data_IF_605938563080
#
_entry.id   IF_605938563080
#
_cell.length_a   1.000
_cell.length_b   1.000
_cell.length_c   1.000
_cell.angle_alpha   90.00
_cell.angle_beta   90.00
_cell.angle_gamma   90.00
#
_symmetry.space_group_name_H-M   'P 1'
#
loop_
_entity.id
_entity.type
_entity.pdbx_description
1 polymer ?
#
# COMPACT_ATOMS: atom_id res chain seq x y z
N UNK A 1 -25.68 42.25 -16.75
CA UNK A 1 -24.74 42.00 -15.41
C UNK A 1 -23.97 40.84 -16.06
N UNK A 2 -22.61 41.28 -16.00
CA UNK A 2 -20.71 41.06 -16.78
C UNK A 2 -21.25 39.32 -17.02
N UNK A 3 -20.66 38.63 -17.62
CA UNK A 3 -20.23 38.00 -18.26
C UNK A 3 -19.15 37.43 -17.38
N UNK A 4 -19.72 35.94 -16.41
CA UNK A 4 -18.59 35.21 -15.57
C UNK A 4 -17.13 35.24 -16.26
N UNK A 5 -15.93 36.11 -15.46
CA UNK A 5 -14.63 35.56 -15.67
C UNK A 5 -14.28 34.35 -15.10
N UNK A 6 -14.15 33.68 -16.10
CA UNK A 6 -13.62 31.96 -16.75
C UNK A 6 -12.14 32.42 -16.93
N UNK A 7 -11.15 32.64 -15.31
CA UNK A 7 -9.55 32.79 -15.67
C UNK A 7 -9.42 30.70 -15.85
N UNK A 8 -9.21 30.46 -17.08
CA UNK A 8 -8.58 29.53 -17.32
C UNK A 8 -6.54 29.19 -16.25
N UNK A 9 -7.25 28.47 -15.65
CA UNK A 9 -5.51 28.26 -14.79
C UNK A 9 -5.71 27.93 -12.88
N UNK A 10 -4.91 27.20 -12.40
CA UNK A 10 -5.02 27.28 -11.17
C UNK A 10 -4.59 28.21 -10.28
N UNK A 11 -5.83 28.90 -9.13
CA UNK A 11 -5.54 30.48 -8.79
C UNK A 11 -4.33 30.33 -7.83
N UNK A 12 -3.48 31.19 -7.65
CA UNK A 12 -2.17 30.94 -7.35
C UNK A 12 -2.88 31.13 -5.23
N UNK A 13 -1.96 30.55 -4.89
CA UNK A 13 -2.14 30.02 -2.95
C UNK A 13 -2.16 31.53 -2.50
N UNK A 14 -2.66 31.79 -1.82
CA UNK A 14 -2.63 32.91 -0.29
C UNK A 14 -1.36 32.64 0.01
N UNK A 15 -0.79 31.14 0.26
CA UNK A 15 0.46 31.42 0.92
C UNK A 15 1.53 31.36 0.26
N UNK A 16 2.77 32.25 0.81
CA UNK A 16 4.17 32.18 -0.25
C UNK A 16 4.35 30.58 0.09
N UNK A 17 4.91 30.22 -0.94
CA UNK A 17 5.39 28.79 -1.25
C UNK A 17 6.80 28.58 -1.17
N UNK A 18 7.80 28.16 -0.45
CA UNK A 18 9.29 27.74 -0.32
C UNK A 18 9.48 26.71 0.25
N UNK A 19 9.95 25.98 -1.25
CA UNK A 19 10.93 24.87 -1.39
C UNK A 19 12.29 24.35 -1.13
N UNK A 20 12.65 25.69 -0.19
CA UNK A 20 14.47 25.13 -0.01
C UNK A 20 15.13 24.06 1.11
N UNK A 21 13.78 23.47 1.64
CA UNK A 21 14.36 21.96 2.40
C UNK A 21 13.54 20.79 1.46
N UNK A 22 13.10 20.94 0.93
CA UNK A 22 12.08 20.15 -0.21
C UNK A 22 12.94 18.95 -1.26
N UNK A 23 12.94 17.83 -1.52
CA UNK A 23 13.43 17.26 -1.96
C UNK A 23 12.26 16.50 -3.15
N UNK A 24 12.55 16.72 -3.99
CA UNK A 24 11.02 16.41 -5.24
C UNK A 24 11.94 15.27 -6.31
N UNK A 25 11.12 14.37 -6.26
CA UNK A 25 11.30 13.37 -7.54
C UNK A 25 10.68 13.70 -8.82
N UNK A 26 11.09 13.46 -10.09
CA UNK A 26 10.50 13.64 -11.06
C UNK A 26 10.91 12.06 -12.40
N UNK A 27 9.85 11.79 -12.58
CA UNK A 27 9.68 10.66 -13.22
C UNK A 27 9.38 10.81 -14.73
N UNK A 28 9.79 10.37 -15.80
CA UNK A 28 9.23 11.00 -17.01
C UNK A 28 9.74 9.77 -17.83
N UNK A 29 8.25 9.89 -19.11
CA UNK A 29 8.47 8.42 -19.87
C UNK A 29 9.52 9.38 -21.47
N UNK A 30 10.25 8.21 -21.88
CA UNK A 30 10.85 8.47 -23.30
C UNK A 30 9.64 8.75 -24.50
N UNK A 31 8.71 7.76 -24.41
CA UNK A 31 7.66 8.64 -25.59
C UNK A 31 7.71 9.74 -25.79
N UNK A 32 7.30 10.53 -26.67
CA UNK A 32 6.76 11.94 -26.87
C UNK A 32 8.02 13.13 -26.58
N UNK A 33 9.49 12.90 -26.28
CA UNK A 33 10.01 13.54 -25.75
C UNK A 33 10.50 15.50 -26.28
N UNK A 34 9.97 15.36 -27.53
CA UNK A 34 9.53 16.54 -28.14
C UNK A 34 8.67 17.05 -26.94
N UNK A 35 7.44 16.74 -26.88
CA UNK A 35 6.70 17.19 -25.76
C UNK A 35 6.46 17.15 -24.37
N UNK A 36 7.49 15.97 -23.64
CA UNK A 36 7.92 15.52 -22.67
C UNK A 36 8.89 16.88 -21.99
N UNK A 37 10.21 17.09 -22.45
CA UNK A 37 11.09 17.53 -22.39
C UNK A 37 10.85 19.16 -22.56
N UNK A 38 10.30 19.65 -22.97
CA UNK A 38 9.30 20.77 -21.99
C UNK A 38 8.67 21.31 -21.05
N UNK A 39 7.79 19.96 -20.58
CA UNK A 39 7.03 19.53 -19.23
C UNK A 39 7.98 19.85 -18.36
N UNK A 40 9.21 18.76 -18.43
CA UNK A 40 10.30 18.65 -17.48
C UNK A 40 10.97 19.74 -17.47
N UNK A 41 11.46 20.63 -18.38
CA UNK A 41 12.11 21.77 -18.11
C UNK A 41 11.10 22.97 -17.35
N UNK A 42 9.76 23.12 -17.79
CA UNK A 42 8.46 23.63 -16.86
C UNK A 42 8.60 23.51 -15.51
N UNK A 43 8.44 22.20 -15.31
CA UNK A 43 8.39 22.13 -13.98
C UNK A 43 9.78 22.43 -12.65
N UNK A 44 10.75 21.54 -13.90
CA UNK A 44 12.08 22.14 -12.93
C UNK A 44 11.94 23.33 -12.90
N UNK A 45 12.09 24.24 -13.74
CA UNK A 45 12.20 25.85 -14.04
C UNK A 45 11.03 26.54 -12.62
N UNK A 46 9.98 25.73 -12.14
CA UNK A 46 8.80 26.05 -11.50
C UNK A 46 9.61 25.51 -10.14
N UNK A 47 9.64 24.55 -9.82
CA UNK A 47 10.75 24.26 -8.31
C UNK A 47 11.72 25.03 -8.11
N UNK A 48 12.53 25.52 -8.85
CA UNK A 48 13.84 26.29 -8.69
C UNK A 48 12.80 27.47 -8.21
N UNK A 49 12.09 28.11 -8.87
CA UNK A 49 11.42 29.27 -8.75
C UNK A 49 10.93 29.42 -7.45
N UNK A 50 10.72 28.34 -6.88
CA UNK A 50 10.34 28.26 -5.24
C UNK A 50 10.98 27.89 -4.37
N UNK A 51 12.46 27.91 -4.94
CA UNK A 51 13.46 27.81 -3.86
C UNK A 51 13.87 26.90 -3.59
N UNK A 52 13.42 25.19 -4.85
CA UNK A 52 13.84 23.59 -4.64
C UNK A 52 15.45 23.94 -5.07
N UNK A 53 16.36 23.32 -3.90
CA UNK A 53 17.74 23.36 -4.56
C UNK A 53 18.18 22.15 -5.77
N UNK A 54 18.90 22.93 -6.98
CA UNK A 54 18.91 21.88 -8.08
C UNK A 54 19.36 20.32 -7.64
N UNK A 55 20.39 20.29 -6.25
CA UNK A 55 20.89 18.69 -6.43
C UNK A 55 19.86 17.97 -5.39
N UNK A 56 18.84 18.64 -5.09
CA UNK A 56 17.23 17.89 -4.29
C UNK A 56 15.98 17.62 -5.46
N UNK A 57 16.34 18.11 -6.63
CA UNK A 57 15.44 17.45 -8.01
C UNK A 57 16.25 16.55 -8.49
N UNK A 58 15.33 15.16 -8.23
CA UNK A 58 16.02 14.05 -8.75
C UNK A 58 15.05 14.01 -9.67
N UNK A 59 15.54 13.31 -11.28
CA UNK A 59 15.28 13.23 -12.21
C UNK A 59 15.61 11.83 -12.87
N UNK A 60 14.31 10.90 -13.42
CA UNK A 60 14.22 9.60 -13.92
C UNK A 60 13.72 9.70 -14.71
N UNK A 61 14.07 8.98 -16.04
CA UNK A 61 13.23 8.37 -17.19
C UNK A 61 12.50 7.16 -17.36
N UNK A 62 11.87 6.46 -17.86
CA UNK A 62 11.01 5.55 -17.66
C UNK A 62 10.90 5.49 -19.17
N UNK A 63 11.10 3.89 -20.42
CA UNK A 63 10.28 3.62 -20.99
C UNK A 63 8.92 4.39 -21.44
N UNK A 64 7.61 3.74 -21.15
CA UNK A 64 6.45 4.54 -21.47
C UNK A 64 5.46 4.81 -20.21
N UNK A 65 4.62 4.92 -20.23
CA UNK A 65 3.67 5.78 -19.16
C UNK A 65 3.09 4.56 -18.47
N UNK A 66 3.13 3.60 -19.27
CA UNK A 66 2.61 2.41 -18.32
C UNK A 66 3.70 2.16 -17.00
N UNK A 67 5.09 2.25 -16.51
CA UNK A 67 6.42 2.00 -16.17
C UNK A 67 5.99 2.92 -15.24
N UNK A 68 5.25 4.36 -15.23
CA UNK A 68 5.60 5.56 -14.33
C UNK A 68 5.16 5.51 -12.64
N UNK A 69 3.94 4.47 -12.56
CA UNK A 69 3.42 4.51 -11.26
C UNK A 69 4.65 3.34 -10.45
N UNK A 70 5.13 2.23 -11.49
CA UNK A 70 6.14 1.22 -10.93
C UNK A 70 7.26 1.93 -10.41
N UNK A 71 7.66 2.79 -11.37
CA UNK A 71 9.16 3.43 -11.17
C UNK A 71 9.07 4.58 -10.02
N UNK A 72 8.00 5.33 -9.95
CA UNK A 72 7.81 6.31 -8.44
C UNK A 72 7.62 5.66 -7.10
N UNK A 73 6.76 5.18 -7.29
CA UNK A 73 6.54 3.88 -6.35
C UNK A 73 8.31 2.89 -5.80
N UNK A 74 8.84 2.76 -6.49
CA UNK A 74 10.07 1.70 -5.76
C UNK A 74 11.01 2.99 -5.71
N UNK A 75 11.38 4.21 -6.27
CA UNK A 75 11.88 5.27 -6.10
C UNK A 75 12.02 5.96 -4.62
N UNK A 76 10.22 6.19 -4.40
CA UNK A 76 9.80 6.81 -3.31
C UNK A 76 10.27 5.65 -2.00
N UNK A 77 9.92 4.58 -2.06
CA UNK A 77 10.43 3.39 -1.26
C UNK A 77 11.30 3.48 -0.84
N UNK A 78 12.37 3.10 -1.75
CA UNK A 78 13.77 3.39 -1.55
C UNK A 78 14.34 3.92 -0.96
N UNK A 79 14.42 5.32 -1.10
CA UNK A 79 14.54 7.08 -0.49
C UNK A 79 14.49 6.89 0.93
N UNK A 80 12.97 6.10 1.20
CA UNK A 80 12.44 6.23 2.35
C UNK A 80 13.80 4.92 3.26
N UNK A 81 13.87 3.67 2.49
CA UNK A 81 14.63 3.02 3.12
C UNK A 81 15.77 3.71 3.48
N UNK A 82 16.75 4.07 2.58
CA UNK A 82 17.97 4.81 2.90
C UNK A 82 17.99 5.15 3.82
N UNK A 83 17.21 6.66 4.30
CA UNK A 83 17.21 7.21 5.65
C UNK A 83 17.30 6.47 6.93
N UNK A 84 17.08 5.60 7.05
CA UNK A 84 17.12 4.26 7.99
C UNK A 84 18.75 4.25 8.37
N UNK A 85 19.16 4.65 9.63
CA UNK A 85 20.53 4.82 9.97
C UNK A 85 21.09 2.95 10.53
N UNK A 86 20.84 2.45 10.06
CA UNK A 86 20.93 0.57 10.18
C UNK A 86 21.15 -0.12 8.99
N UNK A 87 20.54 0.66 7.71
CA UNK A 87 20.93 0.08 6.25
C UNK A 87 22.56 0.45 5.72
N UNK A 88 22.58 2.02 6.28
CA UNK A 88 24.33 2.28 5.89
C UNK A 88 25.12 1.81 6.55
N UNK A 89 24.92 1.08 7.26
CA UNK A 89 25.94 -0.15 7.98
C UNK A 89 26.34 -1.20 7.49
N UNK A 90 24.94 -1.96 7.36
CA UNK A 90 24.86 -3.32 6.25
C UNK A 90 25.10 -3.50 5.27
N UNK A 91 25.12 -1.79 4.12
CA UNK A 91 25.35 -1.80 2.74
C UNK A 91 26.81 -1.77 2.64
N UNK A 92 27.53 -0.72 3.73
CA UNK A 92 29.02 -0.45 4.04
C UNK A 92 29.67 -1.75 3.93
N UNK A 93 28.99 -2.87 4.72
CA UNK A 93 29.66 -4.59 4.87
C UNK A 93 29.52 -5.10 4.10
N UNK A 94 28.00 -5.19 3.44
CA UNK A 94 27.78 -6.39 1.82
C UNK A 94 28.26 -5.82 0.70
N UNK A 95 28.61 -4.91 0.49
CA UNK A 95 29.52 -4.17 -0.85
C UNK A 95 28.17 -4.05 -1.95
N UNK A 96 26.73 -4.34 -1.47
CA UNK A 96 26.03 -4.06 -2.23
C UNK A 96 26.01 -2.42 -3.21
N UNK A 97 25.67 -2.59 -4.22
CA UNK A 97 26.02 -2.17 -5.40
C UNK A 97 24.94 -0.82 -4.28
N UNK A 98 25.52 0.40 -3.63
CA UNK A 98 25.52 1.88 -3.67
C UNK A 98 24.72 2.12 -4.72
N UNK A 99 23.49 2.78 -4.84
CA UNK A 99 22.87 4.10 -5.61
C UNK A 99 23.55 5.07 -5.53
N UNK A 100 24.09 5.63 -7.02
CA UNK A 100 24.50 7.21 -7.02
C UNK A 100 24.49 8.10 -5.76
N UNK A 101 25.02 8.70 -4.98
CA UNK A 101 24.92 10.17 -4.58
C UNK A 101 24.43 11.08 -4.38
N UNK A 102 23.00 10.52 -5.76
CA UNK A 102 21.79 11.83 -6.33
C UNK A 102 20.49 11.78 -5.05
N UNK A 103 20.75 10.15 -4.46
CA UNK A 103 19.38 9.74 -3.99
C UNK A 103 19.54 9.43 -2.25
N UNK A 104 20.27 10.84 -1.22
CA UNK A 104 20.11 10.93 -0.65
C UNK A 104 19.25 11.19 0.42
N UNK A 105 18.48 10.45 1.17
CA UNK A 105 16.80 11.11 2.00
C UNK A 105 15.51 11.36 1.38
N UNK A 106 14.70 10.93 2.27
CA UNK A 106 13.26 10.72 1.56
C UNK A 106 12.80 11.67 0.54
N UNK A 107 11.90 11.61 -0.85
CA UNK A 107 10.93 12.63 -0.82
C UNK A 107 10.54 12.80 -0.61
N UNK A 108 10.10 14.16 -0.55
CA UNK A 108 8.84 15.49 0.04
C UNK A 108 7.64 14.92 -1.10
N UNK A 109 7.75 15.15 -2.15
CA UNK A 109 6.74 14.72 -3.70
C UNK A 109 7.25 14.54 -3.97
N UNK A 110 6.51 13.63 -5.40
CA UNK A 110 6.82 13.27 -6.82
C UNK A 110 6.16 13.64 -7.75
N UNK A 111 7.00 14.34 -9.12
CA UNK A 111 5.97 14.51 -10.81
C UNK A 111 5.80 12.98 -11.21
N UNK A 112 5.14 12.83 -11.62
CA UNK A 112 5.00 11.95 -12.88
C UNK A 112 4.80 12.27 -13.78
N UNK A 113 5.42 12.79 -14.71
CA UNK A 113 5.48 12.95 -16.09
C UNK A 113 5.03 12.38 -17.53
N UNK A 114 4.21 12.00 -18.60
CA UNK A 114 3.96 11.53 -19.26
C UNK A 114 2.81 12.21 -20.62
N UNK A 115 3.07 11.93 -21.73
CA UNK A 115 2.42 12.42 -23.08
C UNK A 115 1.64 10.75 -23.41
N UNK A 116 0.22 11.00 -23.55
CA UNK A 116 -0.08 9.71 -24.37
C UNK A 116 -1.40 10.44 -25.70
N UNK A 117 -1.00 9.89 -26.46
CA UNK A 117 -1.66 10.41 -27.66
C UNK A 117 -2.53 9.58 -28.57
N UNK A 118 -4.19 9.37 -28.62
CA UNK A 118 -4.65 8.87 -29.07
C UNK A 118 -4.42 8.07 -30.74
N UNK A 119 -4.11 6.72 -30.24
CA UNK A 119 -4.08 6.38 -31.80
C UNK A 119 -5.29 5.40 -32.32
N UNK A 120 -4.87 4.43 -32.85
CA UNK A 120 -5.97 3.68 -34.08
C UNK A 120 -6.89 2.70 -33.40
N UNK A 121 -6.47 2.47 -31.79
CA UNK A 121 -6.85 1.21 -30.59
C UNK A 121 -7.03 1.76 -29.51
N UNK A 122 -7.94 1.14 -28.35
CA UNK A 122 -8.47 1.20 -27.43
C UNK A 122 -7.07 1.46 -26.06
N UNK A 123 -5.47 1.18 -27.12
CA UNK A 123 -4.51 1.09 -25.87
C UNK A 123 -4.28 2.48 -25.42
N UNK A 124 -4.50 3.70 -26.21
CA UNK A 124 -4.99 4.95 -25.36
C UNK A 124 -5.45 5.02 -23.78
N UNK A 125 -7.02 4.01 -24.16
CA UNK A 125 -7.83 4.32 -22.74
C UNK A 125 -7.44 3.64 -21.97
N UNK A 126 -7.25 2.32 -21.93
CA UNK A 126 -6.07 1.25 -21.18
C UNK A 126 -5.20 1.96 -20.38
N UNK A 127 -4.63 2.52 -20.95
CA UNK A 127 -2.89 2.58 -20.40
C UNK A 127 -3.15 4.16 -19.57
N UNK A 128 -3.75 4.87 -20.28
CA UNK A 128 -4.17 6.72 -19.72
C UNK A 128 -5.31 5.92 -18.32
N UNK A 129 -6.01 4.88 -18.18
CA UNK A 129 -6.85 4.63 -16.95
C UNK A 129 -6.05 4.04 -15.78
N UNK A 130 -5.60 2.91 -16.42
CA UNK A 130 -4.42 2.29 -15.67
C UNK A 130 -3.39 3.23 -14.92
N UNK A 131 -2.91 4.47 -15.58
CA UNK A 131 -1.59 5.00 -15.26
C UNK A 131 -2.57 6.32 -14.20
N UNK A 132 -3.29 6.60 -14.48
CA UNK A 132 -4.09 7.54 -13.42
C UNK A 132 -4.24 6.96 -12.30
N UNK A 133 -4.88 5.42 -11.99
CA UNK A 133 -4.89 5.03 -11.24
C UNK A 133 -4.15 4.24 -10.28
N UNK A 134 -3.20 4.11 -10.94
CA UNK A 134 -1.78 3.93 -10.50
C UNK A 134 -0.62 4.77 -9.74
N UNK A 135 -0.73 6.00 -10.40
CA UNK A 135 -0.03 7.32 -9.73
C UNK A 135 -0.96 7.69 -8.70
N UNK A 136 -2.15 7.70 -8.69
CA UNK A 136 -3.27 8.49 -7.43
C UNK A 136 -2.70 6.89 -6.33
N UNK A 137 -2.69 5.46 -6.50
CA UNK A 137 -2.16 4.71 -5.52
C UNK A 137 -0.71 4.96 -5.02
N UNK A 138 0.21 5.49 -6.07
CA UNK A 138 1.66 5.38 -5.35
C UNK A 138 1.67 6.76 -4.32
N UNK A 139 1.21 7.62 -4.60
CA UNK A 139 0.43 9.12 -3.39
C UNK A 139 0.22 8.46 -2.07
N UNK A 140 -1.20 7.45 -2.35
CA UNK A 140 -1.54 6.99 -1.22
C UNK A 140 -0.89 6.02 -0.30
N UNK A 141 -0.67 5.32 -0.89
CA UNK A 141 -0.13 3.55 -0.18
C UNK A 141 1.57 4.40 0.14
N UNK A 142 2.47 4.99 -0.19
CA UNK A 142 3.66 5.42 0.22
C UNK A 142 3.53 7.10 1.11
N UNK A 143 2.60 7.66 0.95
CA UNK A 143 2.63 8.97 2.39
C UNK A 143 3.06 9.98 1.25
N UNK A 144 3.60 9.77 0.28
CA UNK A 144 4.41 11.18 -0.97
C UNK A 144 3.25 11.20 -1.81
N UNK A 145 2.86 12.63 -1.40
CA UNK A 145 2.42 13.53 -2.85
C UNK A 145 2.61 13.12 -4.05
N UNK A 146 2.37 12.54 -5.18
CA UNK A 146 2.35 12.22 -6.57
C UNK A 146 1.35 12.68 -7.37
N UNK A 147 2.16 14.24 -7.80
CA UNK A 147 1.51 15.00 -8.65
C UNK A 147 1.43 14.35 -9.98
N UNK A 148 -0.33 14.45 -10.91
CA UNK A 148 -0.41 13.73 -12.21
C UNK A 148 -0.12 14.52 -13.32
N UNK A 149 1.21 14.59 -13.60
CA UNK A 149 1.27 15.12 -14.56
C UNK A 149 1.72 13.94 -16.45
N UNK A 150 0.37 13.46 -16.53
CA UNK A 150 0.41 13.26 -17.45
C UNK A 150 -0.79 13.68 -18.67
N UNK A 151 -0.47 14.02 -19.81
CA UNK A 151 -1.06 14.91 -21.15
C UNK A 151 -2.02 13.11 -21.63
N UNK A 152 -3.69 13.76 -21.49
CA UNK A 152 -3.95 12.64 -22.49
C UNK A 152 -4.88 12.84 -23.26
N UNK A 153 -4.04 12.97 -24.54
CA UNK A 153 -4.84 14.47 -25.19
C UNK A 153 -5.19 13.29 -26.74
N UNK A 154 -6.01 13.56 -27.61
CA UNK A 154 -6.52 13.36 -28.95
C UNK A 154 -5.64 13.32 -30.33
N UNK A 155 -5.13 14.41 -29.94
CA UNK A 155 -4.12 14.86 -30.80
C UNK A 155 -2.82 15.22 -30.39
N UNK A 156 -1.64 15.63 -31.64
CA UNK A 156 -0.14 16.19 -31.07
C UNK A 156 -0.55 17.62 -30.78
N UNK A 157 -1.58 18.28 -31.71
CA UNK A 157 -0.89 19.75 -31.36
C UNK A 157 -1.82 20.50 -29.76
N UNK A 158 -2.74 18.93 -29.44
CA UNK A 158 -3.17 19.59 -28.17
C UNK A 158 -2.23 19.09 -27.22
N UNK A 159 -1.21 18.75 -27.56
CA UNK A 159 -0.24 18.34 -26.69
C UNK A 159 0.85 18.92 -26.54
N UNK A 160 1.57 19.44 -28.07
CA UNK A 160 1.97 21.03 -27.92
C UNK A 160 1.38 21.94 -27.33
N UNK A 161 0.15 22.74 -27.24
CA UNK A 161 -0.58 23.63 -26.68
C UNK A 161 -0.06 23.36 -24.95
N UNK A 162 -0.32 22.40 -24.78
CA UNK A 162 -0.17 22.03 -23.25
C UNK A 162 1.40 21.87 -22.65
N UNK A 163 2.05 22.04 -23.69
CA UNK A 163 3.64 21.72 -23.30
C UNK A 163 3.98 23.23 -23.28
N UNK A 164 3.08 24.16 -23.67
CA UNK A 164 3.98 25.27 -24.18
C UNK A 164 4.73 25.47 -25.77
N UNK A 165 4.20 24.88 -26.08
CA UNK A 165 5.09 24.52 -27.44
C UNK A 165 4.12 24.61 -28.96
N UNK A 166 3.21 25.26 -28.74
CA UNK A 166 1.94 25.06 -29.62
C UNK A 166 2.62 26.31 -30.58
N UNK A 167 1.40 25.62 -32.49
CA UNK A 167 2.51 26.52 -33.13
C UNK A 167 1.44 27.78 -33.71
N UNK A 168 1.93 28.98 -34.08
CA UNK A 168 1.44 30.25 -34.58
C UNK A 168 1.34 31.28 -33.28
N UNK A 169 0.15 31.83 -32.90
CA UNK A 169 0.32 32.79 -32.09
C UNK A 169 -0.77 31.92 -30.78
N UNK A 170 -0.86 31.19 -31.01
CA UNK A 170 -1.69 29.67 -29.47
C UNK A 170 -0.33 28.78 -29.40
N UNK A 171 0.90 29.63 -28.83
CA UNK A 171 2.01 28.54 -28.01
C UNK A 171 1.10 27.57 -26.53
N UNK A 172 0.12 28.37 -26.43
CA UNK A 172 -0.54 27.79 -25.25
C UNK A 172 0.06 27.65 -24.15
N UNK A 173 0.25 26.67 -22.59
CA UNK A 173 0.33 26.95 -21.46
C UNK A 173 1.33 26.01 -21.10
N UNK A 174 2.68 25.76 -20.66
CA UNK A 174 3.55 24.73 -20.18
C UNK A 174 2.49 24.26 -18.82
N UNK A 175 1.33 23.38 -18.90
CA UNK A 175 1.13 22.36 -17.34
C UNK A 175 2.50 21.87 -16.73
N UNK A 176 3.71 21.87 -17.17
CA UNK A 176 4.92 21.62 -16.55
C UNK A 176 4.95 22.35 -15.02
N UNK A 177 5.03 23.64 -15.73
CA UNK A 177 4.78 24.87 -14.30
C UNK A 177 4.04 24.62 -13.47
N UNK A 178 2.67 23.96 -13.85
CA UNK A 178 1.54 24.29 -12.68
C UNK A 178 1.99 23.16 -11.63
N UNK A 179 2.48 21.90 -12.77
CA UNK A 179 3.20 20.62 -11.57
C UNK A 179 3.73 20.51 -10.98
N UNK A 180 5.01 21.54 -10.91
CA UNK A 180 5.97 22.24 -10.33
C UNK A 180 5.48 22.67 -9.20
N UNK A 181 5.05 23.34 -9.34
CA UNK A 181 3.64 24.59 -7.84
C UNK A 181 3.34 23.41 -7.29
N UNK A 182 2.68 22.92 -8.20
CA UNK A 182 1.00 21.79 -7.28
C UNK A 182 2.71 21.11 -6.23
N UNK A 183 3.35 20.17 -6.80
CA UNK A 183 4.59 19.76 -6.05
C UNK A 183 4.93 20.32 -4.87
N UNK A 184 4.98 21.35 -5.14
CA UNK A 184 5.90 22.30 -4.15
C UNK A 184 4.56 22.37 -2.71
N UNK A 185 3.42 22.56 -3.18
CA UNK A 185 2.08 22.99 -2.15
C UNK A 185 1.73 21.71 -1.54
N UNK A 186 1.78 20.64 -2.15
CA UNK A 186 1.24 19.10 -1.88
C UNK A 186 2.50 19.07 -0.97
N UNK A 187 3.86 19.18 -0.89
CA UNK A 187 4.95 18.68 0.09
C UNK A 187 4.88 19.70 1.18
N UNK A 188 4.51 20.91 1.16
CA UNK A 188 4.44 21.74 2.44
C UNK A 188 3.28 21.73 3.08
N UNK A 189 2.23 21.23 2.87
CA UNK A 189 1.03 20.47 3.34
C UNK A 189 1.27 19.39 4.14
N UNK A 190 2.16 18.53 3.23
CA UNK A 190 2.41 17.15 4.09
C UNK A 190 3.51 17.31 5.57
N UNK A 191 4.58 18.62 5.82
CA UNK A 191 4.99 18.61 6.53
C UNK A 191 4.51 18.43 7.78
N UNK A 192 4.91 18.58 8.87
CA UNK A 192 4.30 19.21 10.08
C UNK A 192 3.97 20.87 10.40
N UNK A 193 2.98 20.63 10.61
CA UNK A 193 2.38 23.06 10.33
C UNK A 193 3.44 23.19 12.15
N UNK A 194 5.04 23.47 11.49
CA UNK A 194 5.13 24.40 13.25
C UNK A 194 4.55 26.03 12.32
N UNK A 195 3.95 26.09 13.61
CA UNK A 195 3.55 27.40 13.73
C UNK A 195 2.52 28.35 13.12
N UNK A 196 1.45 27.55 13.30
CA UNK A 196 0.09 28.60 12.88
C UNK A 196 -0.90 28.31 14.25
N UNK A 197 -0.87 30.18 14.55
CA UNK A 197 -2.10 29.49 16.08
C UNK A 197 -2.80 31.21 15.98
N UNK A 198 -4.30 30.96 15.48
CA UNK A 198 -5.10 32.00 15.59
C UNK A 198 -5.71 31.36 16.96
N UNK A 199 -6.28 32.46 17.66
CA UNK A 199 -6.49 32.11 18.95
C UNK A 199 -7.95 30.98 19.29
N UNK A 200 -6.45 30.51 20.46
CA UNK A 200 -7.26 29.20 21.47
C UNK A 200 -8.52 29.70 22.03
N UNK A 201 -9.71 29.75 21.70
CA UNK A 201 -10.60 29.22 22.70
C UNK A 201 -10.62 28.07 23.09
N UNK A 202 -10.51 28.32 24.36
CA UNK A 202 -10.15 26.67 24.87
C UNK A 202 -11.62 25.53 24.83
N UNK A 203 -11.63 24.80 23.62
CA UNK A 203 -12.49 23.87 22.95
C UNK A 203 -11.66 23.04 24.38
N UNK A 204 -12.36 22.31 24.99
CA UNK A 204 -11.56 21.19 25.96
C UNK A 204 -12.01 19.87 24.83
N UNK A 205 -11.10 19.65 24.00
CA UNK A 205 -11.11 18.35 23.10
C UNK A 205 -10.89 17.37 24.07
N UNK A 206 -11.89 16.56 24.27
CA UNK A 206 -11.41 15.24 24.47
C UNK A 206 -10.56 14.51 23.36
N UNK A 207 -9.21 14.47 23.34
CA UNK A 207 -8.45 13.67 22.45
C UNK A 207 -9.23 12.74 22.48
N UNK A 208 -9.55 11.99 20.90
CA UNK A 208 -9.63 10.77 20.99
C UNK A 208 -8.37 10.19 20.92
N UNK A 209 -8.67 8.73 22.56
CA UNK A 209 -7.68 8.21 22.40
C UNK A 209 -7.18 7.69 21.43
N UNK A 210 -5.22 7.74 21.10
CA UNK A 210 -5.29 6.86 20.09
C UNK A 210 -5.42 5.61 20.24
N UNK A 211 -6.61 4.81 19.32
CA UNK A 211 -6.19 3.54 20.29
C UNK A 211 -4.28 2.77 19.62
N UNK A 212 -4.14 2.18 20.71
CA UNK A 212 -2.74 1.53 21.14
C UNK A 212 -2.62 0.59 19.82
N UNK A 213 -2.07 0.73 18.93
CA UNK A 213 -2.57 -0.30 17.74
C UNK A 213 -0.98 -1.04 18.23
N UNK A 214 -2.09 -2.90 18.49
CA UNK A 214 -0.98 -3.74 18.89
C UNK A 214 -0.12 -4.31 17.37
N UNK A 215 0.92 -4.64 17.54
CA UNK A 215 1.54 -6.14 16.39
C UNK A 215 0.65 -6.71 16.28
N UNK A 216 0.28 -7.05 14.70
CA UNK A 216 -0.27 -8.23 14.83
C UNK A 216 0.20 -9.30 14.58
N UNK A 217 -0.40 -10.55 15.39
CA UNK A 217 -0.05 -11.82 14.74
C UNK A 217 -0.19 -12.10 13.62
N UNK A 218 1.25 -13.18 13.19
CA UNK A 218 1.21 -13.44 11.97
C UNK A 218 0.33 -14.89 12.08
N UNK A 219 -0.56 -15.08 11.07
CA UNK A 219 -1.51 -15.90 10.60
C UNK A 219 -1.16 -17.20 9.68
N UNK A 220 -1.04 -18.48 9.66
CA UNK A 220 -0.84 -19.29 8.73
C UNK A 220 -2.06 -19.72 8.14
N UNK A 221 -2.45 -19.86 7.23
CA UNK A 221 -3.48 -21.03 5.91
C UNK A 221 -3.15 -21.91 5.33
N UNK A 222 -3.67 -22.94 5.78
CA UNK A 222 -2.81 -24.53 5.11
C UNK A 222 -4.38 -24.94 4.58
N UNK A 223 -4.22 -24.66 3.18
CA UNK A 223 -5.79 -25.78 2.17
C UNK A 223 -5.27 -26.97 1.36
N UNK A 224 -6.85 -27.47 1.28
CA UNK A 224 -5.98 -28.67 0.09
C UNK A 224 -6.48 -27.72 -1.40
N UNK A 225 -5.68 -27.99 -2.01
CA UNK A 225 -5.86 -27.94 -4.08
C UNK A 225 -7.15 -27.64 -4.66
N UNK A 226 -8.31 -28.56 -3.47
CA UNK A 226 -9.87 -28.96 -4.22
C UNK A 226 -10.90 -28.04 -3.61
N UNK A 227 -10.06 -26.70 -2.68
CA UNK A 227 -10.89 -25.53 -2.10
C UNK A 227 -10.57 -24.03 -2.41
N UNK A 228 -9.52 -23.92 -3.29
CA UNK A 228 -9.38 -22.51 -3.56
C UNK A 228 -10.36 -21.60 -3.69
N UNK A 229 -11.80 -21.62 -4.35
CA UNK A 229 -12.90 -21.08 -4.38
C UNK A 229 -13.30 -20.62 -3.43
N UNK A 230 -12.91 -21.02 -1.94
CA UNK A 230 -13.66 -21.14 -0.29
C UNK A 230 -12.50 -19.97 0.14
N UNK A 231 -11.27 -19.70 0.11
CA UNK A 231 -10.18 -19.86 0.67
C UNK A 231 -10.10 -18.04 0.77
N UNK A 232 -9.95 -17.45 -1.11
CA UNK A 232 -10.52 -16.26 -1.49
C UNK A 232 -10.80 -15.34 -0.21
N UNK A 233 -12.33 -15.76 -0.36
CA UNK A 233 -13.59 -14.58 0.20
C UNK A 233 -13.27 -14.62 1.51
N UNK A 234 -12.62 -16.09 2.29
CA UNK A 234 -12.75 -16.18 3.45
C UNK A 234 -11.03 -15.46 4.41
N UNK A 235 -10.07 -15.30 3.53
CA UNK A 235 -9.36 -14.05 3.69
C UNK A 235 -9.05 -13.40 3.81
N UNK A 236 -10.02 -12.56 2.65
CA UNK A 236 -10.77 -11.29 2.74
C UNK A 236 -11.33 -10.54 3.51
N UNK A 237 -12.41 -11.82 4.22
CA UNK A 237 -13.05 -11.35 5.82
C UNK A 237 -12.63 -11.55 7.33
N UNK A 238 -11.86 -12.37 6.81
CA UNK A 238 -10.76 -12.42 8.09
C UNK A 238 -9.85 -10.96 7.73
N UNK A 239 -9.21 -10.64 6.89
CA UNK A 239 -8.42 -9.58 7.04
C UNK A 239 -9.11 -8.29 7.28
N UNK A 240 -10.44 -8.13 6.59
CA UNK A 240 -11.66 -6.87 7.10
C UNK A 240 -11.85 -6.89 8.79
N UNK A 241 -11.94 -7.99 8.97
CA UNK A 241 -12.52 -8.22 10.48
C UNK A 241 -11.06 -7.83 11.01
N UNK A 242 -10.13 -8.21 11.48
CA UNK A 242 -8.46 -8.07 12.32
C UNK A 242 -8.20 -6.49 11.84
N UNK A 243 -8.79 -6.10 10.74
CA UNK A 243 -8.39 -4.43 10.10
C UNK A 243 -9.01 -3.19 10.98
N UNK A 244 -10.57 -3.99 10.90
CA UNK A 244 -12.00 -2.91 11.22
C UNK A 244 -11.97 -2.88 12.67
N UNK A 245 -12.30 -4.09 12.81
CA UNK A 245 -12.83 -4.21 14.43
C UNK A 245 -11.54 -4.21 15.62
N UNK A 246 -10.55 -4.93 15.03
CA UNK A 246 -9.60 -5.16 16.34
C UNK A 246 -8.36 -4.26 16.02
N UNK A 247 -8.31 -3.41 15.46
CA UNK A 247 -7.61 -2.56 14.18
C UNK A 247 -5.67 -3.11 14.50
N UNK A 248 -5.49 -4.13 13.98
CA UNK A 248 -4.59 -4.82 13.58
C UNK A 248 -4.08 -4.01 12.56
N UNK A 249 -2.62 -3.76 11.96
CA UNK A 249 -1.97 -3.67 10.95
C UNK A 249 -0.60 -3.61 10.98
N UNK A 250 0.46 -4.33 10.31
CA UNK A 250 -0.27 -4.72 8.93
C UNK A 250 -0.97 -6.39 9.11
N UNK A 251 -1.68 -6.72 8.82
CA UNK A 251 -1.91 -8.22 8.85
C UNK A 251 -1.51 -8.74 7.70
N UNK A 252 -0.87 -9.67 8.85
CA UNK A 252 0.40 -10.81 7.67
C UNK A 252 0.01 -12.85 7.98
N UNK A 253 -1.17 -12.17 7.06
CA UNK A 253 -1.73 -13.87 6.57
C UNK A 253 -1.30 -14.36 5.27
N UNK A 254 -0.39 -15.45 5.46
CA UNK A 254 0.15 -16.27 4.67
C UNK A 254 -0.97 -17.86 4.01
N UNK A 255 -1.14 -17.88 3.33
CA UNK A 255 -2.02 -18.84 2.41
C UNK A 255 -0.77 -19.94 2.00
N UNK A 256 -1.17 -21.45 2.08
CA UNK A 256 -0.15 -22.69 1.72
C UNK A 256 -1.10 -23.69 1.51
N UNK A 257 -0.69 -23.94 0.07
CA UNK A 257 -2.06 -24.67 -0.36
C UNK A 257 -1.14 -25.99 -0.23
N UNK A 258 -1.80 -27.52 -0.02
CA UNK A 258 -1.40 -28.59 0.36
C UNK A 258 -2.26 -29.52 -1.20
N UNK A 259 -1.27 -30.45 -1.69
CA UNK A 259 -1.55 -31.21 -2.59
C UNK A 259 -2.87 -32.00 -2.34
N UNK A 260 -2.64 -33.11 -1.30
CA UNK A 260 -3.86 -33.65 -0.47
C UNK A 260 -3.94 -32.92 1.11
N UNK A 261 -5.08 -33.64 1.12
CA UNK A 261 -5.90 -33.49 2.43
C UNK A 261 -4.78 -34.00 3.59
N UNK A 262 -4.39 -34.78 3.04
CA UNK A 262 -2.86 -35.71 3.85
C UNK A 262 -2.03 -35.12 4.40
N UNK A 263 -1.34 -34.05 3.58
CA UNK A 263 -0.36 -33.61 3.97
C UNK A 263 -0.58 -32.00 4.21
N UNK A 264 -1.73 -31.56 4.97
CA UNK A 264 -2.28 -30.62 5.70
C UNK A 264 -0.90 -30.29 7.05
N UNK A 265 -1.17 -31.43 7.73
CA UNK A 265 -0.47 -31.56 9.25
C UNK A 265 0.50 -31.39 9.01
N UNK A 266 1.49 -32.09 7.73
CA UNK A 266 3.08 -31.82 7.56
C UNK A 266 2.95 -30.29 6.96
N UNK A 267 2.21 -29.75 6.56
CA UNK A 267 2.17 -28.47 6.40
C UNK A 267 1.80 -27.20 7.33
N UNK A 268 1.48 -27.94 8.13
CA UNK A 268 0.83 -27.11 9.75
C UNK A 268 2.40 -27.10 10.55
N UNK A 269 2.68 -28.46 10.69
CA UNK A 269 4.15 -28.67 11.49
C UNK A 269 5.18 -27.76 11.13
N UNK A 270 5.28 -27.69 9.64
CA UNK A 270 6.45 -26.80 8.73
C UNK A 270 5.87 -25.61 8.79
N UNK A 271 5.10 -24.97 9.11
CA UNK A 271 4.94 -23.90 9.54
C UNK A 271 4.80 -23.25 10.97
N UNK A 272 4.79 -24.39 12.14
CA UNK A 272 5.31 -24.01 13.00
C UNK A 272 6.99 -23.92 13.15
N UNK A 273 7.24 -25.33 12.63
CA UNK A 273 8.91 -25.62 12.89
C UNK A 273 9.76 -23.93 12.54
N UNK A 274 9.32 -23.31 11.44
CA UNK A 274 9.64 -22.40 10.39
C UNK A 274 9.49 -20.96 11.04
N UNK A 275 8.34 -20.82 11.43
CA UNK A 275 8.13 -19.39 11.97
C UNK A 275 7.41 -19.29 13.57
N UNK A 276 7.56 -17.68 13.62
CA UNK A 276 6.88 -17.26 14.74
C UNK A 276 5.32 -16.87 14.23
N UNK A 277 4.64 -17.37 14.31
CA UNK A 277 3.19 -17.86 13.53
C UNK A 277 2.18 -18.15 14.94
N UNK A 278 1.53 -17.25 15.46
CA UNK A 278 0.26 -17.44 16.35
C UNK A 278 -0.45 -18.07 16.22
N UNK A 279 -0.66 -18.43 14.88
CA UNK A 279 -2.09 -19.41 14.49
C UNK A 279 -2.08 -20.01 13.32
N UNK A 280 -2.68 -21.43 13.02
CA UNK A 280 -2.32 -22.08 11.43
C UNK A 280 -3.83 -22.52 11.58
N UNK A 281 -4.73 -22.15 10.18
CA UNK A 281 -5.93 -22.98 9.97
C UNK A 281 -5.65 -24.05 8.92
N UNK A 282 -6.58 -25.36 9.28
CA UNK A 282 -6.45 -26.33 8.04
C UNK A 282 -7.55 -27.16 7.59
N UNK A 283 -7.84 -26.30 6.22
CA UNK A 283 -9.18 -26.54 5.71
C UNK A 283 -9.38 -27.52 4.33
N UNK A 284 -9.87 -28.56 5.19
CA UNK A 284 -10.92 -29.73 4.38
C UNK A 284 -11.93 -30.37 4.01
N UNK A 285 -12.43 -30.30 2.85
CA UNK A 285 -13.41 -30.82 2.07
C UNK A 285 -14.02 -32.37 2.67
N UNK A 286 -15.03 -32.99 2.58
CA UNK A 286 -15.57 -33.94 1.98
C UNK A 286 -14.55 -35.61 2.47
N UNK A 287 -14.83 -35.70 3.81
CA UNK A 287 -13.99 -36.88 4.37
C UNK A 287 -15.08 -37.87 4.57
N UNK A 288 -14.86 -39.14 5.18
CA UNK A 288 -15.70 -40.25 5.63
C UNK A 288 -15.95 -39.71 7.25
N UNK A 289 -16.97 -39.78 7.87
CA UNK A 289 -17.23 -39.65 9.47
C UNK A 289 -16.21 -39.67 9.90
N UNK A 290 -15.77 -41.02 10.01
CA UNK A 290 -14.63 -41.67 11.02
C UNK A 290 -13.23 -41.36 10.18
N UNK A 291 -13.02 -40.66 9.19
CA UNK A 291 -12.05 -39.76 9.12
C UNK A 291 -11.65 -38.15 9.75
N UNK A 292 -13.04 -37.86 9.91
CA UNK A 292 -12.97 -36.50 10.55
C UNK A 292 -13.09 -36.92 12.03
N UNK A 293 -13.51 -37.79 12.89
CA UNK A 293 -12.83 -37.84 13.94
C UNK A 293 -11.64 -38.46 14.26
N UNK A 294 -10.98 -38.91 13.24
CA UNK A 294 -9.76 -39.37 13.98
C UNK A 294 -8.55 -38.22 13.71
N UNK A 295 -9.02 -37.16 12.52
CA UNK A 295 -8.10 -35.52 12.52
C UNK A 295 -8.72 -35.01 13.66
N UNK A 296 -9.45 -34.81 14.10
CA UNK A 296 -9.99 -33.82 15.21
C UNK A 296 -8.99 -35.07 16.55
N UNK A 297 -9.33 -35.83 16.52
CA UNK A 297 -8.47 -36.63 17.87
C UNK A 297 -6.98 -36.78 17.63
N UNK A 298 -6.54 -36.52 16.38
CA UNK A 298 -5.11 -36.41 16.36
C UNK A 298 -4.44 -35.12 17.02
N UNK A 299 -5.44 -33.90 16.22
CA UNK A 299 -4.80 -32.49 16.66
C UNK A 299 -5.27 -32.26 18.06
N UNK A 300 -6.06 -32.96 18.72
CA UNK A 300 -6.68 -32.58 20.50
C UNK A 300 -5.86 -33.65 20.99
N UNK A 301 -5.11 -34.41 20.76
CA UNK A 301 -3.94 -35.04 20.96
C UNK A 301 -2.52 -34.45 21.23
N UNK A 302 -2.58 -33.62 19.93
CA UNK A 302 -1.18 -32.57 20.28
C UNK A 302 -1.35 -31.33 20.67
N UNK A 303 -2.95 -31.04 21.02
CA UNK A 303 -2.85 -29.63 21.29
C UNK A 303 -3.00 -29.92 23.31
N UNK A 304 -2.72 -31.04 23.50
CA UNK A 304 -2.74 -31.81 24.78
C UNK A 304 -1.51 -32.09 25.27
N UNK A 305 -0.35 -32.26 23.98
CA UNK A 305 0.95 -32.66 24.43
C UNK A 305 1.80 -31.62 24.02
N UNK A 306 1.50 -30.12 23.81
CA UNK A 306 2.47 -29.02 23.77
C UNK A 306 2.40 -28.58 25.54
N UNK A 307 2.87 -29.10 26.14
CA UNK A 307 3.33 -29.08 27.42
C UNK A 307 4.68 -28.37 27.59
N UNK A 308 4.58 -27.44 26.86
CA UNK A 308 6.39 -26.69 26.59
C UNK A 308 6.37 -25.50 26.71
N UNK A 309 6.67 -24.31 28.31
CA UNK A 309 6.58 -23.04 27.43
C UNK A 309 7.51 -22.25 26.61
N UNK A 310 6.89 -21.29 25.97
CA UNK A 310 7.53 -20.69 24.80
C UNK A 310 7.85 -21.38 23.27
N UNK A 311 6.42 -22.56 23.15
CA UNK A 311 6.28 -22.57 22.16
C UNK A 311 4.55 -22.56 22.21
N UNK A 312 3.84 -21.61 20.81
CA UNK A 312 2.36 -21.14 20.71
C UNK A 312 1.14 -22.24 20.59
N UNK A 313 0.30 -22.23 21.21
CA UNK A 313 -0.82 -22.88 20.74
C UNK A 313 -0.79 -23.09 19.64
N UNK A 314 -0.81 -24.36 19.09
CA UNK A 314 -1.53 -24.74 17.64
C UNK A 314 -3.03 -24.70 17.83
N UNK A 315 -4.35 -23.62 16.86
CA UNK A 315 -5.05 -24.19 16.53
C UNK A 315 -5.68 -24.60 15.09
N UNK A 316 -5.89 -25.97 15.19
CA UNK A 316 -5.90 -26.49 14.16
C UNK A 316 -7.36 -26.63 14.03
N UNK A 317 -8.20 -25.87 13.35
CA UNK A 317 -9.55 -25.68 12.76
C UNK A 317 -9.68 -26.31 11.60
N UNK A 318 -10.74 -27.47 11.54
CA UNK A 318 -10.81 -28.05 10.21
C UNK A 318 -12.22 -27.52 9.72
N UNK A 319 -12.80 -27.40 8.56
CA UNK A 319 -13.50 -26.74 8.15
C UNK A 319 -13.86 -27.54 7.17
N UNK A 320 -15.34 -28.68 7.62
CA UNK A 320 -15.78 -29.49 6.46
C UNK A 320 -17.04 -29.32 6.51
N UNK A 321 -17.31 -29.18 5.20
CA UNK A 321 -18.26 -28.76 4.29
C UNK A 321 -19.27 -29.82 3.99
N UNK A 322 -20.00 -30.85 5.32
CA UNK A 322 -20.84 -31.56 4.62
C UNK A 322 -21.71 -31.69 5.96
N UNK A 323 -21.16 -31.67 7.19
CA UNK A 323 -21.80 -31.50 8.28
C UNK A 323 -22.27 -30.44 9.27
N UNK A 324 -23.05 -29.56 8.40
CA UNK A 324 -23.80 -27.96 9.02
C UNK A 324 -24.52 -28.48 10.44
N UNK A 325 -24.75 -29.49 10.98
CA UNK A 325 -25.41 -29.81 12.61
C UNK A 325 -24.38 -30.04 13.21
N UNK A 326 -23.11 -30.88 13.03
CA UNK A 326 -22.20 -30.29 14.00
C UNK A 326 -20.79 -29.42 13.69
N UNK A 327 -21.31 -28.60 12.80
CA UNK A 327 -20.60 -27.29 12.85
C UNK A 327 -21.53 -26.45 13.55
N UNK A 328 -22.76 -26.26 13.36
CA UNK A 328 -23.67 -25.36 14.63
C UNK A 328 -23.79 -25.70 15.77
N UNK A 329 -23.20 -27.38 15.73
CA UNK A 329 -23.25 -27.64 17.53
C UNK A 329 -21.63 -27.25 18.35
N UNK A 330 -20.70 -27.22 17.49
CA UNK A 330 -19.38 -26.54 18.18
C UNK A 330 -19.42 -25.05 17.70
N UNK A 331 -20.51 -24.35 17.19
CA UNK A 331 -20.87 -22.76 17.00
C UNK A 331 -21.09 -22.15 18.29
N UNK A 332 -22.73 -23.45 18.77
CA UNK A 332 -23.45 -23.25 20.02
C UNK A 332 -22.04 -23.68 21.55
N UNK A 333 -21.55 -24.53 21.58
CA UNK A 333 -20.41 -24.59 22.37
C UNK A 333 -19.64 -23.32 22.73
N UNK A 334 -19.27 -22.76 21.65
CA UNK A 334 -18.49 -21.82 21.59
C UNK A 334 -19.02 -20.19 21.40
N UNK A 335 -20.28 -19.91 21.53
CA UNK A 335 -20.74 -18.93 22.24
C UNK A 335 -21.18 -17.73 20.91
N UNK A 336 -22.67 -18.16 20.35
CA UNK A 336 -23.27 -16.77 20.15
C UNK A 336 -23.08 -16.10 18.60
N UNK A 337 -23.26 -17.15 17.73
CA UNK A 337 -23.92 -15.99 16.21
C UNK A 337 -23.31 -14.71 15.99
N UNK A 338 -22.63 -14.94 15.10
CA UNK A 338 -21.76 -14.12 13.98
C UNK A 338 -21.18 -14.29 13.16
N UNK A 339 -20.91 -14.00 11.85
CA UNK A 339 -19.80 -14.85 10.72
C UNK A 339 -18.94 -15.39 11.13
N UNK A 340 -18.61 -16.80 10.74
CA UNK A 340 -17.55 -17.81 10.87
C UNK A 340 -16.16 -16.90 11.14
N UNK A 341 -15.72 -16.08 10.34
CA UNK A 341 -14.58 -15.09 10.38
C UNK A 341 -14.40 -14.06 11.72
N UNK A 342 -15.19 -13.77 11.98
CA UNK A 342 -15.84 -12.85 13.51
C UNK A 342 -15.71 -14.14 14.61
N UNK A 343 -16.11 -14.95 14.60
CA UNK A 343 -15.86 -16.13 15.74
C UNK A 343 -14.45 -16.67 15.59
N UNK A 344 -14.12 -16.56 14.73
CA UNK A 344 -12.02 -16.45 14.51
C UNK A 344 -11.74 -15.81 15.52
N UNK A 345 -11.87 -14.48 14.58
CA UNK A 345 -10.89 -13.28 15.28
C UNK A 345 -11.56 -13.01 16.80
N UNK A 346 -12.43 -13.01 16.86
CA UNK A 346 -12.71 -13.32 18.36
C UNK A 346 -11.42 -14.42 19.34
N UNK A 347 -11.65 -15.54 19.21
CA UNK A 347 -11.10 -16.34 19.91
C UNK A 347 -9.22 -16.21 19.33
N UNK A 348 -9.07 -15.87 18.48
CA UNK A 348 -7.76 -15.82 17.90
C UNK A 348 -7.23 -14.47 19.00
N UNK A 349 -8.11 -13.64 19.25
CA UNK A 349 -7.98 -12.31 20.55
C UNK A 349 -7.83 -12.58 21.57
N UNK A 350 -8.93 -13.70 22.10
CA UNK A 350 -8.98 -13.87 23.50
C UNK A 350 -7.14 -14.64 23.91
N UNK A 351 -6.77 -15.77 22.90
CA UNK A 351 -5.93 -16.51 23.29
C UNK A 351 -5.14 -14.92 22.95
N UNK A 352 -4.54 -14.16 22.11
CA UNK A 352 -3.33 -13.49 22.26
C UNK A 352 -2.96 -12.95 23.61
N UNK A 353 -4.61 -12.36 24.40
CA UNK A 353 -4.99 -11.65 25.24
C UNK A 353 -4.41 -12.18 26.30
N UNK A 354 -4.68 -14.02 26.38
CA UNK A 354 -3.74 -15.06 27.82
C UNK A 354 -2.52 -14.64 27.37
N UNK A 355 -2.12 -14.97 26.56
CA UNK A 355 -0.57 -15.21 26.39
C UNK A 355 0.18 -13.77 26.99
N UNK A 356 -0.40 -12.60 26.42
CA UNK A 356 0.12 -11.27 26.74
C UNK A 356 0.09 -11.63 28.37
N UNK A 357 -1.10 -11.94 29.11
CA UNK A 357 -0.84 -12.03 30.60
C UNK A 357 -0.29 -13.12 31.24
N UNK A 358 0.29 -14.05 30.15
CA UNK A 358 1.04 -15.25 30.88
C UNK A 358 2.22 -14.69 30.87
N UNK A 359 2.58 -13.32 29.74
CA UNK A 359 4.42 -13.32 29.77
C UNK A 359 4.68 -14.11 28.96
N UNK A 360 4.24 -14.48 28.30
CA UNK A 360 4.79 -15.53 27.00
C UNK A 360 5.10 -15.10 25.80
#
# INVERSE_FOLDING_TARGET
MGGDDFHKGVKPSSQKLDGSNLKILIVHTRWNQEIVDPLVIGAVHTLEAHGVHPSNIVIRDVPGAYELPGAAQKLIRQSQQQSNLVSNIVDDLLNTPKLSDEVKGPFDAAICIGVLIKGSTMHFEYIADAVSHGIMRVGLDTNVPTVFGVLTCLTDEQAMQRAGIGKGDDKGHNHGEDWGTAAVEMALLRLPLTSYHPERVPIRRREPERPQRHTAPKIGIVYSVENWDLIEPLVNELRYELSEKYQYSPINIRVTQAESIHDIPAFIINLHQRSELVFALGVALKTSETFEQRLVDLLTQRISSIGVPGRLPVFDCILVRDGRAQIEKLLECMGGASGLAETWARRAMDTYAQMLKSGM
#
